data_IF_139861807585
#
_entry.id   IF_139861807585
#
_cell.length_a   1.000
_cell.length_b   1.000
_cell.length_c   1.000
_cell.angle_alpha   90.00
_cell.angle_beta   90.00
_cell.angle_gamma   90.00
#
_symmetry.space_group_name_H-M   'P 1'
#
loop_
_entity.id
_entity.type
_entity.pdbx_description
1 polymer ?
#
# COMPACT_ATOMS: atom_id res chain seq x y z
N UNK A 1 15.13 -9.67 6.76
CA UNK A 1 14.65 -9.96 7.40
C UNK A 1 15.31 -11.59 7.82
N UNK A 2 15.76 -11.39 9.33
CA UNK A 2 16.54 -12.40 9.49
C UNK A 2 15.53 -14.26 9.69
N UNK A 3 15.45 -14.70 9.02
CA UNK A 3 14.56 -15.92 9.13
C UNK A 3 14.53 -16.79 10.43
N UNK A 4 15.31 -16.40 11.83
CA UNK A 4 14.84 -16.92 12.76
C UNK A 4 15.82 -16.48 13.90
N UNK A 5 15.21 -15.39 14.84
CA UNK A 5 15.62 -15.31 16.22
C UNK A 5 16.39 -16.30 17.07
N UNK A 6 14.86 -17.22 16.99
CA UNK A 6 15.16 -18.50 17.91
C UNK A 6 14.86 -19.87 17.23
N UNK A 7 15.72 -20.97 17.53
CA UNK A 7 15.27 -22.29 17.12
C UNK A 7 15.59 -23.11 18.70
N UNK A 8 14.70 -24.09 19.19
CA UNK A 8 14.98 -24.64 19.67
C UNK A 8 14.72 -26.28 19.78
N UNK A 9 15.49 -26.96 19.91
CA UNK A 9 15.10 -28.73 19.95
C UNK A 9 15.16 -29.59 21.14
N UNK A 10 14.94 -30.36 21.64
CA UNK A 10 14.66 -31.70 22.95
C UNK A 10 15.20 -32.64 22.02
N UNK A 11 16.24 -33.07 22.52
CA UNK A 11 16.07 -34.48 22.23
C UNK A 11 16.78 -35.07 23.28
N UNK A 12 16.54 -36.86 23.81
CA UNK A 12 17.03 -37.72 24.81
C UNK A 12 16.17 -39.22 24.53
N UNK A 13 16.38 -39.37 25.13
CA UNK A 13 16.21 -41.50 25.40
C UNK A 13 15.04 -41.48 25.96
N UNK A 14 14.64 -41.03 26.94
CA UNK A 14 13.75 -40.95 27.93
C UNK A 14 13.00 -39.94 28.92
N UNK A 15 12.06 -39.82 29.20
CA UNK A 15 11.58 -37.83 30.22
C UNK A 15 12.24 -37.73 31.21
N UNK A 16 13.43 -38.89 31.82
CA UNK A 16 13.99 -38.28 32.66
C UNK A 16 15.58 -38.23 32.20
N UNK A 17 15.74 -38.52 30.75
CA UNK A 17 17.53 -38.63 30.28
C UNK A 17 17.06 -37.64 29.18
N UNK A 18 17.07 -36.07 29.25
CA UNK A 18 16.73 -35.33 27.82
C UNK A 18 17.84 -34.26 27.98
N UNK A 19 18.25 -33.70 26.60
CA UNK A 19 18.66 -32.12 26.78
C UNK A 19 17.99 -31.48 25.87
N UNK A 20 18.23 -30.45 25.92
CA UNK A 20 17.79 -29.09 25.38
C UNK A 20 18.69 -28.21 24.26
N UNK A 21 18.64 -28.32 23.74
CA UNK A 21 19.34 -27.06 22.73
C UNK A 21 18.39 -25.84 22.23
N UNK A 22 19.58 -24.39 22.23
CA UNK A 22 18.71 -23.46 21.93
C UNK A 22 19.42 -22.75 21.10
N UNK A 23 19.50 -22.02 20.00
CA UNK A 23 20.03 -20.80 19.82
C UNK A 23 19.13 -19.74 19.57
N UNK A 24 19.63 -18.49 19.98
CA UNK A 24 19.05 -17.10 20.09
C UNK A 24 19.85 -16.16 19.75
N UNK A 25 19.14 -15.77 18.21
CA UNK A 25 20.34 -14.58 17.85
C UNK A 25 20.05 -13.20 18.60
N UNK A 26 20.58 -13.04 19.32
CA UNK A 26 20.49 -12.10 20.52
C UNK A 26 22.14 -11.53 20.66
N UNK A 27 22.85 -11.21 19.48
CA UNK A 27 23.70 -10.56 18.90
C UNK A 27 24.07 -9.02 19.60
N UNK A 28 22.62 -8.41 19.53
CA UNK A 28 23.03 -6.94 20.15
C UNK A 28 22.86 -6.90 21.41
N UNK A 29 22.65 -7.45 22.56
CA UNK A 29 23.11 -7.20 23.88
C UNK A 29 25.06 -7.85 24.04
N UNK A 30 25.41 -6.78 24.32
CA UNK A 30 26.79 -6.59 24.78
C UNK A 30 26.67 -6.85 26.29
N UNK A 31 25.80 -7.69 26.68
CA UNK A 31 25.60 -8.01 28.39
C UNK A 31 26.59 -9.55 28.42
N UNK A 32 27.73 -9.69 28.91
CA UNK A 32 28.06 -10.54 28.87
C UNK A 32 27.38 -11.85 30.02
N UNK A 33 27.10 -13.26 29.34
CA UNK A 33 26.27 -14.06 29.40
C UNK A 33 26.54 -14.73 30.59
N UNK A 34 27.83 -14.34 31.75
CA UNK A 34 27.22 -14.52 32.66
C UNK A 34 26.91 -13.40 33.72
N UNK A 35 26.65 -12.84 33.43
CA UNK A 35 25.36 -11.53 34.27
C UNK A 35 24.40 -12.09 33.91
N UNK A 36 23.65 -12.63 32.63
CA UNK A 36 22.32 -12.99 32.25
C UNK A 36 22.40 -14.59 33.01
N UNK A 37 23.11 -15.31 33.43
CA UNK A 37 22.84 -16.30 33.74
C UNK A 37 23.12 -16.10 35.45
N UNK A 38 23.58 -15.57 35.74
CA UNK A 38 24.00 -15.24 37.38
C UNK A 38 23.68 -13.55 37.89
N UNK A 39 22.19 -13.38 37.94
CA UNK A 39 21.77 -11.95 38.74
C UNK A 39 21.04 -12.12 39.93
N UNK A 40 21.36 -11.68 40.97
CA UNK A 40 20.84 -11.37 42.32
C UNK A 40 21.15 -12.78 43.12
N UNK A 41 22.37 -13.58 42.81
CA UNK A 41 22.81 -15.13 43.26
C UNK A 41 21.81 -16.25 43.07
N UNK A 42 21.15 -16.08 42.01
CA UNK A 42 19.93 -17.17 41.84
C UNK A 42 20.49 -17.62 40.22
N UNK A 43 20.67 -18.45 40.06
CA UNK A 43 20.82 -19.35 38.79
C UNK A 43 19.34 -19.40 37.95
N UNK A 44 19.59 -18.99 36.68
CA UNK A 44 18.24 -18.96 35.78
C UNK A 44 18.32 -19.97 34.43
N UNK A 45 17.26 -20.26 33.89
CA UNK A 45 17.45 -21.05 32.82
C UNK A 45 17.26 -20.29 31.90
N UNK A 46 18.53 -20.28 30.84
CA UNK A 46 19.23 -19.49 30.01
C UNK A 46 18.57 -19.92 28.51
N UNK A 47 17.42 -20.93 28.75
CA UNK A 47 16.35 -21.02 27.30
C UNK A 47 15.20 -20.92 27.86
N UNK A 48 14.91 -21.17 28.91
CA UNK A 48 13.41 -21.05 29.50
C UNK A 48 12.86 -19.77 29.84
N UNK A 49 14.76 -18.99 30.69
CA UNK A 49 13.77 -17.58 31.05
C UNK A 49 14.16 -16.46 29.51
N UNK A 50 13.03 -15.58 29.69
CA UNK A 50 13.15 -14.39 28.20
C UNK A 50 13.29 -13.45 28.49
N UNK A 51 13.34 -12.27 27.98
CA UNK A 51 13.61 -10.77 28.06
C UNK A 51 12.55 -10.56 28.77
N UNK A 52 13.34 -9.76 29.96
CA UNK A 52 12.78 -9.05 30.71
C UNK A 52 12.75 -9.65 32.31
N UNK A 53 11.83 -9.21 32.99
CA UNK A 53 11.24 -9.91 34.53
C UNK A 53 10.62 -11.35 33.93
N UNK A 54 10.58 -11.95 33.26
CA UNK A 54 10.04 -13.48 33.00
C UNK A 54 11.57 -14.50 32.89
N UNK A 55 11.44 -14.56 34.38
CA UNK A 55 12.33 -15.42 34.74
C UNK A 55 12.25 -16.74 35.52
N UNK A 56 12.72 -17.76 34.88
CA UNK A 56 12.82 -19.06 34.76
C UNK A 56 13.85 -19.52 36.10
N UNK A 57 13.46 -19.64 37.62
CA UNK A 57 14.91 -20.14 38.24
C UNK A 57 15.04 -21.53 38.28
N UNK A 58 16.42 -21.96 37.74
CA UNK A 58 17.05 -22.97 37.61
C UNK A 58 17.29 -24.12 38.37
N UNK A 59 16.81 -23.38 39.69
CA UNK A 59 16.92 -24.59 40.85
C UNK A 59 15.40 -25.34 40.83
N UNK A 60 14.28 -25.21 40.35
CA UNK A 60 13.19 -25.99 39.99
C UNK A 60 12.86 -26.08 38.71
N UNK A 61 13.74 -26.85 38.27
CA UNK A 61 14.06 -27.47 37.18
C UNK A 61 12.75 -28.22 36.42
N UNK A 62 12.05 -27.82 35.49
CA UNK A 62 10.97 -28.92 34.67
C UNK A 62 11.41 -30.13 33.82
N UNK A 63 10.89 -30.76 35.06
CA UNK A 63 11.94 -32.35 34.49
C UNK A 63 11.25 -33.08 33.65
N UNK A 64 9.82 -32.87 33.13
CA UNK A 64 9.29 -33.56 31.93
C UNK A 64 9.95 -32.50 30.74
N UNK A 65 10.46 -33.42 29.57
CA UNK A 65 10.85 -32.38 28.20
C UNK A 65 9.73 -31.87 27.98
N UNK A 66 8.15 -32.80 27.42
CA UNK A 66 7.13 -31.83 26.98
C UNK A 66 6.64 -30.59 27.77
N UNK A 67 6.55 -30.95 28.91
CA UNK A 67 6.20 -29.72 29.74
C UNK A 67 7.57 -28.70 29.53
N UNK A 68 8.06 -28.88 29.33
CA UNK A 68 9.06 -27.58 29.57
C UNK A 68 9.19 -27.25 27.84
N UNK A 69 9.17 -28.47 26.83
CA UNK A 69 8.81 -28.02 25.48
C UNK A 69 7.65 -26.65 25.35
N UNK A 70 6.48 -27.32 25.80
CA UNK A 70 5.28 -26.00 26.06
C UNK A 70 5.63 -25.02 26.78
N UNK A 71 6.22 -24.99 28.01
CA UNK A 71 6.70 -23.80 28.33
C UNK A 71 7.45 -22.83 27.85
N UNK A 72 8.62 -23.70 27.17
CA UNK A 72 9.59 -22.41 26.27
C UNK A 72 8.58 -21.88 25.09
N UNK A 73 7.64 -23.01 24.48
CA UNK A 73 6.85 -22.64 23.46
C UNK A 73 5.78 -20.91 23.47
N UNK A 74 5.34 -21.09 24.86
CA UNK A 74 4.38 -20.09 25.25
C UNK A 74 5.54 -19.01 25.45
N UNK A 75 6.24 -18.86 26.14
CA UNK A 75 7.35 -17.70 26.40
C UNK A 75 7.57 -16.83 25.13
N UNK A 76 8.05 -17.64 24.13
CA UNK A 76 8.90 -17.47 23.01
C UNK A 76 8.00 -16.83 21.68
N UNK A 77 6.58 -17.49 22.08
CA UNK A 77 5.26 -16.89 21.09
C UNK A 77 4.94 -15.32 21.64
N UNK A 78 4.89 -15.40 22.93
CA UNK A 78 4.50 -14.31 23.43
C UNK A 78 5.79 -13.00 23.16
N UNK A 79 6.70 -12.97 23.72
CA UNK A 79 8.12 -12.66 23.33
C UNK A 79 7.04 -12.08 21.41
N UNK A 80 7.20 -12.94 20.27
CA UNK A 80 6.58 -12.71 19.43
C UNK A 80 5.71 -11.92 18.59
N UNK A 81 4.67 -12.38 19.54
CA UNK A 81 3.23 -11.53 19.66
C UNK A 81 3.55 -10.13 19.62
N UNK A 82 4.12 -10.07 20.94
CA UNK A 82 4.51 -8.37 21.44
C UNK A 82 4.83 -7.73 20.68
N UNK A 83 5.95 -8.55 19.97
CA UNK A 83 7.05 -8.06 18.77
C UNK A 83 6.18 -7.57 17.55
N UNK A 84 5.61 -8.51 17.39
CA UNK A 84 4.64 -8.38 16.11
C UNK A 84 3.60 -7.07 15.91
N UNK A 85 2.59 -6.87 17.70
CA UNK A 85 1.85 -6.06 17.96
C UNK A 85 2.49 -4.76 17.48
N UNK A 86 3.46 -4.78 18.59
CA UNK A 86 4.59 -3.29 18.33
C UNK A 86 4.85 -2.78 17.20
N UNK A 87 5.12 -3.61 16.00
CA UNK A 87 5.75 -3.21 15.39
C UNK A 87 4.83 -2.94 14.02
N UNK A 88 3.35 -3.77 14.46
CA UNK A 88 2.32 -3.39 12.77
C UNK A 88 1.69 -1.66 13.55
N UNK A 89 1.65 -1.84 15.26
CA UNK A 89 1.32 -0.52 15.33
C UNK A 89 2.49 0.69 15.21
N UNK A 90 3.26 0.35 14.86
CA UNK A 90 4.53 1.34 14.25
C UNK A 90 4.41 1.92 13.10
N UNK A 91 4.12 0.81 12.37
CA UNK A 91 3.97 1.04 10.89
C UNK A 91 2.47 1.35 10.60
N UNK A 92 1.27 1.38 11.52
CA UNK A 92 0.34 1.86 11.78
C UNK A 92 -0.01 3.20 11.57
N UNK A 93 1.02 3.96 12.86
CA UNK A 93 1.12 5.46 13.51
C UNK A 93 1.99 5.98 12.05
N UNK A 94 3.01 5.58 11.97
CA UNK A 94 3.75 6.04 10.10
C UNK A 94 3.15 6.24 9.32
N UNK A 95 2.24 5.25 8.85
CA UNK A 95 0.92 5.61 7.70
C UNK A 95 -0.11 6.92 8.00
N UNK A 96 -0.49 6.74 9.33
CA UNK A 96 -1.60 7.61 9.72
C UNK A 96 -0.67 9.09 9.73
N UNK A 97 0.67 9.21 10.11
CA UNK A 97 1.64 10.50 10.59
C UNK A 97 1.35 10.85 8.82
N UNK A 98 2.19 9.90 8.08
CA UNK A 98 2.03 10.30 6.76
C UNK A 98 1.36 11.09 5.79
N UNK A 99 -0.09 10.23 6.42
CA UNK A 99 -1.31 11.01 5.67
C UNK A 99 -1.88 12.42 6.23
N UNK A 100 -1.48 12.94 7.89
CA UNK A 100 -1.74 13.87 8.23
C UNK A 100 -0.85 14.81 7.45
N UNK A 101 0.41 14.60 7.35
CA UNK A 101 1.36 15.69 6.84
C UNK A 101 1.21 15.67 5.52
N UNK A 102 0.57 14.88 4.66
CA UNK A 102 0.42 14.64 3.34
C UNK A 102 -0.56 14.43 3.13
N UNK A 103 -1.84 15.40 3.43
CA UNK A 103 -2.94 15.06 3.27
C UNK A 103 -3.50 15.47 1.45
N UNK A 104 -3.04 14.84 0.64
CA UNK A 104 -2.88 14.32 -0.29
C UNK A 104 -4.54 14.43 -0.64
N UNK A 105 -5.31 15.54 -0.94
CA UNK A 105 -6.53 15.29 -2.76
C UNK A 105 -7.81 16.48 -1.74
N UNK A 106 -7.33 17.04 -0.86
CA UNK A 106 -9.25 17.92 -0.79
C UNK A 106 -8.74 19.17 -0.71
N UNK A 107 -7.89 20.26 -0.34
CA UNK A 107 -7.37 21.34 -0.38
C UNK A 107 -7.25 21.68 -1.66
N UNK A 108 -8.73 22.34 -2.08
CA UNK A 108 -8.12 23.53 -3.70
C UNK A 108 -8.14 24.62 -3.29
N UNK A 109 -6.49 24.63 -3.25
CA UNK A 109 -5.87 25.66 -3.10
C UNK A 109 -5.49 26.25 -4.42
N UNK A 110 -6.03 27.34 -4.64
CA UNK A 110 -5.87 27.98 -5.91
C UNK A 110 -4.94 28.62 -5.33
N UNK A 111 -4.16 28.57 -6.02
CA UNK A 111 -2.80 29.40 -6.22
C UNK A 111 -0.60 29.08 -6.25
N UNK A 112 -0.86 27.88 -6.07
CA UNK A 112 0.27 27.34 -6.37
C UNK A 112 0.85 26.09 -7.40
N UNK A 113 2.03 26.71 -7.74
CA UNK A 113 3.00 25.60 -9.22
C UNK A 113 2.35 23.93 -9.64
N UNK A 114 1.72 24.06 -10.82
CA UNK A 114 1.07 22.93 -10.89
C UNK A 114 2.42 21.43 -10.70
N UNK A 115 3.40 22.13 -10.98
CA UNK A 115 4.87 21.31 -10.95
C UNK A 115 4.72 20.81 -9.78
N UNK A 116 5.35 21.68 -8.59
CA UNK A 116 5.29 21.21 -7.35
C UNK A 116 4.27 19.98 -6.85
N UNK A 117 2.96 20.53 -7.16
CA UNK A 117 2.01 19.39 -6.75
C UNK A 117 1.85 17.71 -7.48
N UNK A 118 2.64 17.81 -8.85
CA UNK A 118 2.83 16.77 -9.59
C UNK A 118 3.82 16.25 -8.84
N UNK A 119 4.77 16.81 -8.19
CA UNK A 119 6.19 16.19 -7.79
C UNK A 119 6.07 15.11 -6.35
N UNK A 120 4.65 16.16 -5.41
CA UNK A 120 4.32 15.83 -4.28
C UNK A 120 3.45 14.12 -4.57
N UNK A 121 2.16 14.54 -5.68
CA UNK A 121 1.73 13.01 -5.99
C UNK A 121 2.64 11.96 -6.02
N UNK A 122 3.57 12.19 -7.22
CA UNK A 122 4.64 11.01 -7.66
C UNK A 122 4.90 10.15 -5.87
N UNK A 123 5.58 11.42 -5.39
CA UNK A 123 6.34 10.83 -3.85
C UNK A 123 5.45 9.84 -3.04
N UNK A 124 3.98 10.61 -3.09
CA UNK A 124 2.97 9.74 -2.35
C UNK A 124 2.55 8.64 -3.21
N UNK A 125 2.52 8.63 -4.27
CA UNK A 125 2.62 7.47 -4.84
C UNK A 125 3.79 6.43 -4.34
N UNK A 126 5.03 6.65 -4.77
CA UNK A 126 5.98 5.95 -4.46
C UNK A 126 5.83 5.62 -2.98
N UNK A 127 5.57 6.22 -2.00
CA UNK A 127 5.58 5.81 -0.69
C UNK A 127 4.35 4.62 -0.58
N UNK A 128 3.18 5.16 -1.11
CA UNK A 128 2.14 3.94 -0.88
C UNK A 128 2.84 3.18 -1.40
N UNK A 129 3.17 2.12 -2.78
CA UNK A 129 3.64 1.19 -3.40
C UNK A 129 4.98 0.28 -2.44
N UNK A 130 5.74 1.54 -1.86
CA UNK A 130 6.96 0.62 -1.21
C UNK A 130 6.23 0.36 0.83
N UNK A 131 4.89 1.19 0.63
CA UNK A 131 4.21 0.71 2.15
C UNK A 131 3.67 -0.38 1.50
N UNK A 132 2.64 -0.82 0.90
CA UNK A 132 2.43 -1.94 0.19
C UNK A 132 3.35 -2.86 0.48
N UNK A 133 4.04 -2.81 -0.26
CA UNK A 133 5.16 -3.98 -0.37
C UNK A 133 5.96 -4.39 1.13
N UNK A 134 6.04 -3.52 1.88
CA UNK A 134 7.04 -3.79 3.18
C UNK A 134 5.52 -4.59 3.83
N UNK A 135 3.97 -3.89 3.79
CA UNK A 135 3.33 -5.25 4.52
C UNK A 135 2.63 -6.04 4.18
N UNK A 136 2.78 -6.41 2.82
CA UNK A 136 2.45 -7.92 2.18
C UNK A 136 3.22 -8.96 2.54
N UNK A 137 4.79 -8.40 2.97
CA UNK A 137 5.91 -9.45 3.31
C UNK A 137 6.10 -9.67 4.41
N UNK A 138 5.33 -8.85 5.52
CA UNK A 138 4.70 -9.21 6.68
C UNK A 138 3.57 -9.83 6.80
N UNK A 139 2.88 -9.75 6.02
CA UNK A 139 1.35 -10.45 5.42
C UNK A 139 1.55 -11.50 5.72
N UNK A 140 2.93 -11.99 4.63
CA UNK A 140 2.89 -13.58 4.14
C UNK A 140 3.91 -14.38 5.02
N UNK A 141 4.79 -13.44 6.37
CA UNK A 141 5.51 -13.87 7.00
C UNK A 141 4.24 -14.49 8.16
N UNK A 142 3.71 -14.04 8.69
CA UNK A 142 2.56 -14.04 9.90
C UNK A 142 1.66 -15.20 9.60
N UNK A 143 1.18 -14.93 7.96
CA UNK A 143 0.53 -15.91 7.03
C UNK A 143 1.41 -17.48 7.78
N UNK A 144 2.53 -17.58 7.23
CA UNK A 144 3.02 -18.70 7.15
C UNK A 144 3.02 -19.30 8.41
N UNK A 145 3.44 -18.38 9.81
CA UNK A 145 3.35 -18.73 10.53
C UNK A 145 2.35 -19.36 11.15
N UNK A 146 1.08 -18.79 11.35
CA UNK A 146 -0.29 -19.26 11.78
C UNK A 146 -0.60 -20.21 10.74
N UNK A 147 -0.77 -20.64 9.68
CA UNK A 147 -0.64 -21.81 9.10
C UNK A 147 0.22 -23.01 9.45
N UNK A 148 1.23 -22.83 10.08
CA UNK A 148 2.03 -24.32 10.51
C UNK A 148 1.20 -24.43 11.94
N UNK A 149 0.74 -23.42 12.69
CA UNK A 149 -0.28 -23.73 13.82
C UNK A 149 -1.11 -24.33 13.74
N UNK A 150 -1.75 -23.95 12.60
CA UNK A 150 -3.02 -24.48 11.69
C UNK A 150 -3.08 -26.48 11.55
N UNK A 151 -1.57 -26.32 11.00
CA UNK A 151 -1.33 -27.69 10.95
C UNK A 151 -1.06 -28.84 12.36
N UNK A 152 -0.25 -27.62 12.98
CA UNK A 152 0.58 -28.62 14.11
C UNK A 152 -0.84 -28.54 14.88
N UNK A 153 -2.15 -27.82 15.03
CA UNK A 153 -3.44 -27.84 15.91
C UNK A 153 -4.51 -28.63 14.95
N UNK A 154 -4.22 -29.27 13.98
CA UNK A 154 -4.93 -30.17 13.16
C UNK A 154 -5.31 -31.61 13.78
N UNK A 155 -6.73 -32.36 13.32
CA UNK A 155 -6.87 -33.25 13.70
C UNK A 155 -5.93 -34.53 12.77
N UNK A 156 -4.93 -35.26 13.93
CA UNK A 156 -4.28 -35.88 13.81
C UNK A 156 -2.90 -35.21 13.60
N UNK A 157 -2.66 -33.84 14.40
CA UNK A 157 -1.25 -33.21 13.88
C UNK A 157 -0.39 -33.50 15.07
N UNK A 158 0.63 -32.62 15.59
CA UNK A 158 1.80 -33.07 15.91
C UNK A 158 1.41 -32.66 17.78
N UNK A 159 -0.06 -31.82 17.82
CA UNK A 159 -0.43 -31.46 19.17
C UNK A 159 -0.88 -32.82 19.56
N UNK A 160 -1.03 -33.72 19.49
CA UNK A 160 -1.44 -35.34 19.96
C UNK A 160 -0.65 -35.96 20.76
N UNK A 161 1.21 -35.37 20.02
CA UNK A 161 2.02 -35.73 21.10
C UNK A 161 2.05 -35.66 22.61
N UNK A 162 1.29 -34.29 22.93
CA UNK A 162 0.85 -33.16 24.21
C UNK A 162 -0.34 -34.12 25.01
N UNK A 163 -1.54 -34.79 23.84
CA UNK A 163 -2.45 -35.38 24.55
C UNK A 163 -2.89 -36.81 25.27
N UNK A 164 -1.50 -37.17 26.20
CA UNK A 164 -1.84 -38.40 26.67
C UNK A 164 -2.64 -38.34 28.06
N UNK A 165 -3.33 -38.99 27.78
CA UNK A 165 -4.62 -39.02 28.38
C UNK A 165 -4.24 -39.68 30.12
N UNK A 166 -3.42 -39.29 30.89
CA UNK A 166 -3.20 -39.86 32.44
C UNK A 166 -4.13 -38.72 33.10
N UNK A 167 -5.32 -39.09 34.16
CA UNK A 167 -6.55 -37.89 34.82
C UNK A 167 -5.40 -37.59 35.58
N UNK A 168 -3.99 -36.82 35.73
CA UNK A 168 -3.63 -36.32 36.57
C UNK A 168 -2.99 -35.26 36.53
N UNK A 169 -2.58 -34.13 37.69
CA UNK A 169 -2.63 -32.50 37.56
C UNK A 169 -1.88 -32.26 36.38
N UNK A 170 -1.10 -32.95 35.85
CA UNK A 170 0.17 -33.03 34.90
C UNK A 170 -0.69 -32.25 33.38
N UNK A 171 -2.01 -32.98 33.28
CA UNK A 171 -2.60 -33.20 32.34
C UNK A 171 -3.12 -31.70 32.26
N UNK A 172 -3.92 -31.21 33.51
CA UNK A 172 -4.39 -29.56 33.70
C UNK A 172 -3.52 -28.76 33.06
N UNK A 173 -2.11 -28.93 34.01
CA UNK A 173 -1.10 -27.88 33.15
C UNK A 173 -0.81 -27.65 31.63
N UNK A 174 -0.65 -29.20 30.98
CA UNK A 174 -0.05 -29.21 29.53
C UNK A 174 -1.42 -28.82 28.88
N UNK A 175 -2.59 -28.84 29.14
CA UNK A 175 -3.85 -28.66 28.48
C UNK A 175 -3.95 -26.70 28.79
N UNK A 176 -3.62 -26.45 29.57
CA UNK A 176 -3.52 -24.60 30.24
C UNK A 176 -2.35 -24.17 29.44
N UNK A 177 -1.22 -24.75 29.28
CA UNK A 177 -0.42 -24.12 28.46
C UNK A 177 -0.20 -24.14 26.92
N UNK A 178 -1.34 -24.98 26.47
CA UNK A 178 -2.11 -25.37 25.07
C UNK A 178 -3.05 -24.14 24.65
N UNK A 179 -3.77 -23.96 26.17
CA UNK A 179 -4.90 -22.72 26.03
C UNK A 179 -4.16 -21.66 25.79
N UNK A 180 -3.21 -21.30 26.22
CA UNK A 180 -2.56 -20.13 26.37
C UNK A 180 -1.85 -19.80 25.05
N UNK A 181 -0.97 -20.88 24.28
CA UNK A 181 -0.23 -20.74 23.20
C UNK A 181 -2.02 -20.72 22.09
N UNK A 182 -2.70 -21.18 22.14
CA UNK A 182 -4.06 -21.02 21.23
C UNK A 182 -4.54 -18.91 21.36
N UNK A 183 -4.31 -18.87 22.22
CA UNK A 183 -4.97 -17.07 22.64
C UNK A 183 -3.83 -16.38 22.05
N UNK A 184 -2.56 -16.52 22.10
CA UNK A 184 -1.70 -16.41 21.55
C UNK A 184 -1.25 -16.12 19.75
N UNK A 185 -2.23 -17.46 19.28
CA UNK A 185 -1.98 -17.41 17.80
C UNK A 185 -3.24 -16.71 17.51
N UNK A 186 -4.80 -16.73 18.44
CA UNK A 186 -5.56 -15.78 17.98
C UNK A 186 -5.29 -14.28 18.27
N UNK A 187 -4.38 -13.80 18.82
CA UNK A 187 -3.82 -12.52 18.94
C UNK A 187 -3.06 -12.30 17.61
N UNK A 188 -1.89 -13.43 17.05
CA UNK A 188 -1.53 -13.33 15.71
C UNK A 188 -1.99 -13.01 14.71
N UNK A 189 -3.53 -13.54 14.36
CA UNK A 189 -4.53 -13.52 13.86
C UNK A 189 -4.79 -11.99 13.39
N UNK A 190 -5.57 -11.71 15.03
CA UNK A 190 -5.73 -10.18 14.90
C UNK A 190 -4.66 -9.13 14.31
N UNK A 191 -3.43 -9.31 14.84
CA UNK A 191 -2.54 -8.70 13.94
C UNK A 191 -2.44 -8.67 12.33
N UNK A 192 -2.58 -9.94 12.03
CA UNK A 192 -2.65 -10.27 10.70
C UNK A 192 -4.00 -9.55 9.69
N UNK A 193 -5.15 -9.60 10.61
CA UNK A 193 -6.15 -8.97 10.03
C UNK A 193 -6.09 -7.48 9.78
N UNK A 194 -5.37 -7.12 11.07
CA UNK A 194 -4.64 -5.35 10.87
C UNK A 194 -4.22 -5.21 9.65
N UNK A 195 -2.84 -6.60 9.40
CA UNK A 195 -2.16 -6.11 8.41
C UNK A 195 -3.12 -6.30 6.67
N UNK A 196 -3.75 -6.94 6.33
CA UNK A 196 -4.55 -7.14 5.78
C UNK A 196 -4.96 -5.93 5.21
N UNK A 197 -6.32 -5.00 6.90
CA UNK A 197 -6.71 -3.83 6.09
C UNK A 197 -6.18 -2.41 6.01
N UNK A 198 -4.58 -2.81 6.58
CA UNK A 198 -3.52 -1.20 6.40
C UNK A 198 -3.61 -1.94 4.62
N UNK A 199 -3.34 -2.72 4.06
CA UNK A 199 -2.81 -3.36 2.72
C UNK A 199 -3.91 -2.81 1.64
N UNK A 200 -5.09 -2.93 1.96
CA UNK A 200 -6.24 -2.47 1.27
C UNK A 200 -6.34 -0.77 1.49
N UNK A 201 -5.91 -0.38 2.77
CA UNK A 201 -6.24 0.93 3.02
C UNK A 201 -5.23 1.85 1.97
N UNK A 202 -4.13 1.19 1.52
CA UNK A 202 -2.78 1.54 0.85
C UNK A 202 -2.95 1.49 -0.73
N UNK A 203 -3.43 0.02 -0.78
CA UNK A 203 -3.81 0.45 -2.11
C UNK A 203 -4.77 0.84 -2.61
N UNK A 204 -6.16 1.31 -2.22
CA UNK A 204 -6.96 2.46 -2.57
C UNK A 204 -6.53 3.66 -2.72
N UNK A 205 -5.43 3.76 -1.34
CA UNK A 205 -4.69 5.40 -1.33
C UNK A 205 -4.14 5.94 -2.70
N UNK A 206 -3.54 4.13 -3.11
CA UNK A 206 -2.44 4.17 -4.22
C UNK A 206 -3.32 4.12 -5.75
N UNK A 207 -4.25 3.61 -5.43
CA UNK A 207 -5.50 3.69 -6.64
C UNK A 207 -5.79 5.35 -7.19
N UNK A 208 -6.07 6.13 -5.77
CA UNK A 208 -6.73 7.56 -6.26
C UNK A 208 -5.69 8.23 -6.96
N UNK A 209 -4.04 8.14 -6.37
CA UNK A 209 -2.93 8.71 -6.63
C UNK A 209 -2.55 8.37 -8.08
N UNK A 210 -2.99 7.18 -8.67
CA UNK A 210 -2.58 7.00 -10.41
C UNK A 210 -3.82 7.54 -11.05
N UNK A 211 -5.03 7.39 -10.74
CA UNK A 211 -6.20 8.19 -11.50
C UNK A 211 -5.90 9.77 -11.29
N UNK A 212 -5.24 10.35 -10.38
CA UNK A 212 -4.80 11.69 -10.42
C UNK A 212 -3.62 11.57 -11.15
N UNK A 213 -2.82 11.14 -11.34
CA UNK A 213 -1.58 11.85 -12.35
C UNK A 213 -1.81 10.74 -13.48
N UNK A 214 -2.32 10.26 -13.80
CA UNK A 214 -3.45 10.20 -14.83
C UNK A 214 -4.27 11.19 -15.56
N UNK A 215 -4.91 11.85 -14.63
CA UNK A 215 -5.89 13.20 -15.23
C UNK A 215 -4.94 14.08 -15.33
N UNK A 216 -3.41 14.65 -14.43
CA UNK A 216 -2.67 16.17 -14.35
C UNK A 216 -2.23 15.08 -15.89
N UNK A 217 -1.62 14.08 -16.11
CA UNK A 217 -0.94 14.09 -17.26
C UNK A 217 -1.75 14.57 -18.65
N UNK A 218 -2.99 13.78 -18.45
CA UNK A 218 -4.16 14.07 -19.73
C UNK A 218 -4.09 15.68 -20.00
N UNK A 219 -3.99 16.55 -18.92
CA UNK A 219 -4.62 17.68 -18.48
C UNK A 219 -3.41 18.83 -19.19
N UNK A 220 -1.74 18.32 -19.08
CA UNK A 220 -0.84 18.43 -19.78
C UNK A 220 -0.73 18.28 -20.99
N UNK A 221 -1.03 17.31 -21.49
CA UNK A 221 -1.11 16.79 -22.99
C UNK A 221 -1.79 17.83 -23.66
N UNK A 222 -3.49 18.30 -22.70
CA UNK A 222 -4.48 19.42 -23.56
C UNK A 222 -3.87 20.92 -23.73
N UNK A 223 -3.05 21.12 -22.34
CA UNK A 223 -2.36 22.22 -22.35
C UNK A 223 -1.49 22.70 -23.42
N UNK A 224 -0.36 21.49 -23.54
CA UNK A 224 0.74 21.57 -24.62
C UNK A 224 0.26 21.59 -25.91
N UNK A 225 -1.40 20.65 -26.11
CA UNK A 225 -2.53 21.37 -27.33
C UNK A 225 -2.40 22.04 -28.02
N UNK A 226 -2.48 23.29 -27.21
CA UNK A 226 -2.57 24.80 -27.52
C UNK A 226 -1.38 24.95 -28.40
N UNK A 227 0.20 24.51 -27.59
CA UNK A 227 1.35 24.77 -28.08
C UNK A 227 1.39 23.84 -29.50
N UNK A 228 0.76 22.66 -29.82
CA UNK A 228 0.65 21.97 -30.90
C UNK A 228 -0.28 22.69 -32.01
N UNK A 229 -1.37 23.24 -31.80
CA UNK A 229 -1.42 24.00 -32.70
C UNK A 229 -1.35 25.56 -32.73
N UNK A 230 -0.28 26.40 -32.14
CA UNK A 230 1.08 27.12 -31.92
C UNK A 230 1.80 26.53 -33.40
N UNK A 231 2.16 25.02 -32.96
CA UNK A 231 3.29 24.87 -33.96
C UNK A 231 2.44 24.45 -35.50
N UNK A 232 1.25 23.82 -35.39
CA UNK A 232 0.33 23.52 -37.08
C UNK A 232 0.10 24.91 -37.62
N UNK A 233 -0.30 25.86 -36.54
CA UNK A 233 -0.83 27.15 -37.26
C UNK A 233 -0.16 28.10 -37.59
N UNK A 234 0.99 28.60 -37.49
CA UNK A 234 2.02 29.15 -37.38
C UNK A 234 3.43 28.83 -37.96
N UNK A 235 4.12 27.26 -37.82
CA UNK A 235 5.30 27.17 -37.84
C UNK A 235 5.35 26.54 -39.13
N UNK A 236 4.36 25.62 -39.60
CA UNK A 236 4.28 25.04 -40.63
C UNK A 236 3.93 25.46 -41.95
N UNK A 237 2.78 26.46 -41.98
CA UNK A 237 2.76 27.73 -43.13
C UNK A 237 4.06 28.58 -43.52
N UNK A 238 4.96 28.94 -42.37
CA UNK A 238 6.22 29.53 -42.64
C UNK A 238 7.40 28.36 -43.13
N UNK A 239 7.46 27.21 -42.75
CA UNK A 239 8.17 26.32 -43.09
C UNK A 239 8.60 25.83 -44.34
N UNK A 240 6.88 25.88 -45.02
CA UNK A 240 6.50 25.89 -45.97
C UNK A 240 7.03 26.34 -47.07
N UNK A 241 6.34 27.77 -46.52
CA UNK A 241 7.11 28.89 -47.51
C UNK A 241 8.42 29.02 -47.82
N UNK A 242 9.01 28.64 -46.75
CA UNK A 242 10.66 28.90 -46.40
C UNK A 242 11.24 28.20 -47.48
N UNK A 243 10.78 26.36 -47.39
CA UNK A 243 11.09 25.52 -48.22
C UNK A 243 10.86 25.74 -49.67
N UNK A 244 9.71 26.71 -49.96
CA UNK A 244 9.01 26.96 -51.27
C UNK A 244 9.96 28.03 -52.17
N UNK A 245 10.39 28.47 -51.45
CA UNK A 245 11.93 29.68 -51.78
C UNK A 245 13.47 29.28 -51.50
N UNK A 246 13.24 28.15 -51.02
CA UNK A 246 14.43 27.49 -51.06
C UNK A 246 14.90 26.52 -52.09
N UNK A 247 13.39 26.53 -52.86
CA UNK A 247 13.97 25.50 -54.06
C UNK A 247 14.39 25.81 -55.33
N UNK A 248 15.79 25.51 -55.81
CA UNK A 248 16.08 26.10 -56.89
C UNK A 248 15.84 26.63 -58.51
N UNK A 249 16.31 27.80 -58.82
CA UNK A 249 15.26 28.39 -59.93
C UNK A 249 15.06 27.53 -61.19
N UNK A 250 15.91 26.45 -61.42
CA UNK A 250 16.11 25.67 -62.43
C UNK A 250 15.15 24.82 -62.46
N UNK A 251 14.10 24.39 -62.04
CA UNK A 251 12.93 23.62 -62.33
C UNK A 251 11.54 24.17 -62.25
N UNK A 252 11.47 25.15 -62.18
CA UNK A 252 10.43 26.09 -61.95
C UNK A 252 10.43 27.90 -62.17
N UNK A 253 10.22 27.78 -63.28
CA UNK A 253 10.65 29.66 -63.60
C UNK A 253 9.22 30.22 -62.82
N UNK A 254 9.37 30.97 -61.89
CA UNK A 254 8.46 31.25 -60.76
C UNK A 254 9.21 33.19 -61.86
N UNK A 255 8.29 33.82 -61.35
CA UNK A 255 8.08 35.42 -61.44
C UNK A 255 8.75 36.08 -60.72
N UNK A 256 9.41 37.29 -61.50
CA UNK A 256 10.77 37.88 -60.67
C UNK A 256 9.90 37.99 -59.43
N UNK A 257 11.32 38.32 -57.95
CA UNK A 257 11.20 38.19 -57.07
C UNK A 257 10.35 39.61 -56.03
N UNK A 258 10.00 40.53 -56.66
CA UNK A 258 8.99 41.48 -55.92
C UNK A 258 7.63 40.63 -56.21
N UNK A 259 7.39 39.87 -56.97
CA UNK A 259 5.47 39.27 -57.32
C UNK A 259 5.39 38.06 -56.05
N UNK A 260 6.74 38.01 -55.68
CA UNK A 260 6.55 36.08 -54.66
C UNK A 260 6.13 37.23 -53.26
N UNK A 261 7.08 37.96 -53.14
CA UNK A 261 6.93 39.12 -51.98
C UNK A 261 5.43 39.55 -51.99
N UNK A 262 5.37 40.10 -53.02
CA UNK A 262 3.44 40.51 -52.73
C UNK A 262 2.29 39.35 -52.50
N UNK A 263 2.93 38.25 -52.83
CA UNK A 263 1.89 36.98 -52.98
C UNK A 263 1.84 36.76 -51.43
N UNK A 264 3.20 36.37 -50.82
CA UNK A 264 3.26 35.76 -49.25
C UNK A 264 2.71 37.40 -48.55
N UNK A 265 3.13 38.35 -48.84
CA UNK A 265 2.30 39.50 -48.04
C UNK A 265 0.71 38.96 -48.48
N UNK A 266 0.78 38.84 -49.14
CA UNK A 266 -1.09 38.79 -49.01
C UNK A 266 -1.50 37.67 -48.25
N UNK A 267 -0.70 36.27 -48.11
CA UNK A 267 -1.22 35.12 -47.81
C UNK A 267 -0.94 35.58 -46.56
N UNK A 268 0.04 36.00 -45.86
CA UNK A 268 0.00 36.28 -44.50
C UNK A 268 -1.16 37.36 -43.91
N UNK A 269 -1.14 38.37 -44.75
CA UNK A 269 -2.58 39.17 -44.62
C UNK A 269 -3.89 38.64 -44.95
N UNK A 270 -4.25 37.72 -45.95
CA UNK A 270 -5.31 36.83 -45.45
C UNK A 270 -5.89 36.05 -44.66
N UNK A 271 -4.72 34.80 -44.37
CA UNK A 271 -4.88 34.63 -43.03
C UNK A 271 -4.93 35.19 -41.90
N UNK A 272 -4.36 35.98 -41.08
CA UNK A 272 -4.25 37.07 -40.25
C UNK A 272 -6.04 37.80 -40.47
N UNK A 273 -6.49 37.91 -41.48
CA UNK A 273 -7.89 38.59 -41.55
C UNK A 273 -8.87 37.84 -41.67
N UNK A 274 -8.49 36.06 -41.95
CA UNK A 274 -9.47 35.22 -41.84
C UNK A 274 -9.58 34.47 -40.38
N UNK A 275 -8.28 34.82 -39.57
CA UNK A 275 -8.53 34.70 -38.27
C UNK A 275 -8.98 35.46 -37.66
N UNK A 276 -8.84 36.73 -37.78
CA UNK A 276 -9.60 37.91 -36.88
C UNK A 276 -11.09 37.75 -36.98
N UNK A 277 -11.33 37.49 -38.60
CA UNK A 277 -12.90 37.41 -38.65
C UNK A 277 -13.26 35.63 -38.26
N UNK A 278 -12.55 35.07 -38.01
CA UNK A 278 -13.16 33.63 -37.28
C UNK A 278 -13.35 33.79 -35.67
N UNK A 279 -12.40 34.71 -35.27
CA UNK A 279 -12.43 35.61 -33.95
C UNK A 279 -13.61 35.80 -33.21
N UNK A 280 -14.14 36.78 -33.79
CA UNK A 280 -15.38 38.08 -33.80
C UNK A 280 -16.63 37.43 -34.47
N UNK A 281 -16.96 36.14 -34.81
CA UNK A 281 -18.00 35.87 -34.86
C UNK A 281 -18.20 35.07 -34.67
N UNK A 282 -19.39 35.20 -33.04
CA UNK A 282 -19.81 34.20 -32.01
C UNK A 282 -20.30 33.25 -32.55
N UNK A 283 -21.16 33.17 -33.15
CA UNK A 283 -21.54 31.80 -34.23
C UNK A 283 -21.00 30.26 -34.91
N UNK A 284 -19.79 30.52 -34.79
CA UNK A 284 -18.61 29.69 -35.25
C UNK A 284 -18.03 29.02 -33.99
N UNK A 285 -18.37 29.79 -32.32
CA UNK A 285 -17.97 29.08 -31.81
C UNK A 285 -18.93 27.71 -31.28
N UNK A 286 -19.93 28.19 -31.55
CA UNK A 286 -21.19 26.36 -31.35
C UNK A 286 -21.16 25.49 -33.01
N UNK A 287 -20.50 26.07 -34.37
CA UNK A 287 -19.57 24.79 -35.02
C UNK A 287 -17.94 24.49 -34.33
N UNK A 288 -17.28 25.26 -34.02
CA UNK A 288 -16.15 24.42 -33.08
C UNK A 288 -16.32 23.38 -31.77
N UNK A 289 -17.75 23.80 -31.20
CA UNK A 289 -18.49 22.47 -30.31
C UNK A 289 -18.82 21.63 -31.11
N UNK A 290 -19.49 21.50 -32.38
CA UNK A 290 -19.69 20.91 -32.98
C UNK A 290 -19.02 19.83 -33.61
N UNK A 291 -17.72 20.44 -33.84
CA UNK A 291 -16.41 19.75 -34.34
C UNK A 291 -15.73 18.90 -33.60
N UNK A 292 -15.54 19.63 -31.90
CA UNK A 292 -14.90 18.99 -31.20
C UNK A 292 -16.00 17.95 -30.41
N UNK A 293 -17.43 17.70 -30.95
CA UNK A 293 -18.05 16.85 -30.01
C UNK A 293 -18.01 15.92 -31.45
N UNK A 294 -17.71 16.21 -32.43
CA UNK A 294 -17.76 15.18 -33.46
C UNK A 294 -16.33 14.29 -33.19
N UNK A 295 -15.51 15.08 -33.20
CA UNK A 295 -14.39 14.68 -33.02
C UNK A 295 -13.91 13.52 -32.05
N UNK A 296 -14.55 13.87 -30.81
CA UNK A 296 -14.75 13.13 -29.10
C UNK A 296 -15.79 11.84 -29.69
N UNK A 297 -16.22 11.51 -30.47
CA UNK A 297 -17.17 10.44 -30.84
C UNK A 297 -16.71 9.23 -31.97
N UNK A 298 -15.83 10.28 -33.03
CA UNK A 298 -14.60 8.95 -33.05
C UNK A 298 -14.00 8.71 -32.30
N UNK A 299 -13.60 9.47 -31.65
CA UNK A 299 -12.37 8.66 -30.60
C UNK A 299 -12.87 7.88 -29.81
N UNK A 300 -13.79 8.32 -29.38
CA UNK A 300 -15.04 6.89 -28.61
C UNK A 300 -14.81 5.96 -29.37
N UNK A 301 -15.02 5.80 -30.35
CA UNK A 301 -15.21 4.51 -31.61
C UNK A 301 -13.98 3.96 -31.34
N UNK A 302 -12.77 4.42 -31.06
CA UNK A 302 -11.31 3.59 -31.72
C UNK A 302 -10.48 2.98 -30.33
N UNK A 303 -11.09 3.48 -29.16
CA UNK A 303 -10.92 2.57 -28.06
C UNK A 303 -12.40 1.85 -27.92
N UNK A 304 -11.45 0.77 -27.54
CA UNK A 304 -12.41 -0.33 -27.98
C UNK A 304 -14.19 -0.44 -26.19
N UNK A 305 -15.07 -0.75 -26.42
CA UNK A 305 -16.40 -0.85 -25.67
C UNK A 305 -15.07 -1.81 -24.28
N UNK A 306 -15.09 -1.09 -23.09
CA UNK A 306 -14.95 -1.33 -21.85
C UNK A 306 -16.73 -1.78 -21.57
N UNK A 307 -17.48 -2.96 -21.20
CA UNK A 307 -18.37 -3.82 -20.90
C UNK A 307 -18.15 -3.10 -19.33
N UNK A 308 -19.03 -1.98 -18.81
CA UNK A 308 -19.39 -1.42 -17.90
C UNK A 308 -20.31 -0.74 -17.51
N UNK A 309 -21.78 -0.96 -18.50
CA UNK A 309 -23.20 -0.83 -18.10
C UNK A 309 -23.91 -1.27 -17.44
N UNK A 310 -23.60 -2.26 -17.01
CA UNK A 310 -24.08 -3.30 -15.95
C UNK A 310 -24.45 -3.32 -14.47
N UNK A 311 -22.70 -1.96 -13.95
CA UNK A 311 -23.05 -1.67 -12.72
C UNK A 311 -23.95 -0.97 -12.04
N UNK A 312 -24.06 0.27 -13.08
CA UNK A 312 -25.20 1.40 -12.90
C UNK A 312 -26.19 1.47 -12.14
N UNK A 313 -27.05 0.32 -12.63
CA UNK A 313 -28.19 0.03 -12.49
C UNK A 313 -28.62 -0.66 -10.90
N UNK A 314 -28.02 -1.09 -10.24
CA UNK A 314 -28.32 -1.60 -9.01
C UNK A 314 -28.13 -0.83 -7.44
N UNK A 315 -27.41 -0.06 -7.86
CA UNK A 315 -27.12 1.20 -6.45
C UNK A 315 -28.29 2.22 -6.22
N UNK A 316 -29.35 2.26 -7.15
CA UNK A 316 -30.60 3.27 -7.23
C UNK A 316 -31.63 2.67 -6.16
N UNK A 317 -31.83 1.54 -5.63
CA UNK A 317 -33.20 1.04 -5.10
C UNK A 317 -32.60 0.83 -3.14
N UNK A 318 -31.50 0.77 -3.05
CA UNK A 318 -31.83 0.78 -1.48
C UNK A 318 -31.55 1.68 -0.40
N UNK A 319 -32.23 3.17 -1.09
CA UNK A 319 -31.98 4.36 -0.30
C UNK A 319 -32.78 5.30 0.04
N UNK A 320 -35.19 4.72 -0.26
CA UNK A 320 -35.12 5.14 0.46
C UNK A 320 -36.24 4.20 1.54
N UNK A 321 -35.70 3.99 2.56
CA UNK A 321 -36.75 3.72 4.15
C UNK A 321 -35.79 3.74 4.93
N UNK A 322 -35.24 4.99 5.46
CA UNK A 322 -35.43 5.45 6.83
C UNK A 322 -35.64 6.73 7.34
N UNK A 323 -36.82 6.77 7.61
CA UNK A 323 -37.92 7.75 8.19
C UNK A 323 -37.53 7.42 9.73
N UNK A 324 -36.89 8.45 10.28
CA UNK A 324 -37.48 9.13 11.90
C UNK A 324 -37.94 8.45 13.04
N UNK A 325 -36.63 8.16 13.53
CA UNK A 325 -37.73 8.20 15.74
C UNK A 325 -36.52 8.34 16.46
N UNK A 326 -37.23 9.82 16.35
CA UNK A 326 -36.11 10.82 17.71
C UNK A 326 -36.79 9.79 18.81
N UNK A 327 -35.98 9.92 19.90
CA UNK A 327 -36.72 9.44 20.94
C UNK A 327 -36.16 10.47 21.81
N UNK A 328 -36.66 11.47 22.70
CA UNK A 328 -36.46 12.24 23.35
C UNK A 328 -35.62 11.61 24.53
N UNK A 329 -34.51 11.60 25.41
CA UNK A 329 -34.34 11.40 26.53
C UNK A 329 -34.25 12.77 27.70
N UNK A 330 -35.31 12.67 28.69
CA UNK A 330 -35.32 13.58 29.46
C UNK A 330 -34.24 13.00 30.79
N UNK A 331 -34.63 14.32 31.29
CA UNK A 331 -32.71 14.36 32.60
C UNK A 331 -33.16 13.22 33.69
N UNK A 332 -31.92 12.81 34.31
CA UNK A 332 -31.85 12.19 35.34
C UNK A 332 -31.53 13.27 36.87
N UNK A 333 -32.27 12.80 38.05
CA UNK A 333 -32.11 13.31 39.16
C UNK A 333 -31.30 13.08 39.82
N UNK A 334 -30.87 14.17 40.52
CA UNK A 334 -29.66 13.96 40.98
C UNK A 334 -30.07 13.24 42.90
#
# INVERSE_FOLDING_TARGET
MFEGHFSFAICGLCDNRWVAYAFDDTESHHEDLSKRLFFGGVHWDPIASGRGNDIVPAEFPIWNPRDYFLNILVRRLCEAVDSWEALVRAIERRVMDYRNIHPSTISNHNGRDSRGRQEETIKSFDWSRQTIELVNRLEVAISQTTKLWENFNAENGDIDYFSDFDSSEVNTLRKALLCEISEHFSRLEIVQRSLEALSASCKDSAKVLELRLTLESAETHYASGDSTNFQIFILFPTAVAAACLQYSPTLMPLPAAPALAVLAVVFIVTIKLLHALFSRIPTLSWWRGLLKAYYKSITLRSVGKPVSAAFARAKRRYNIDRQEDDIELGPLPI
#
